data_IF_248368720690
#
_entry.id   IF_248368720690
#
_cell.length_a   1.000
_cell.length_b   1.000
_cell.length_c   1.000
_cell.angle_alpha   90.00
_cell.angle_beta   90.00
_cell.angle_gamma   90.00
#
_symmetry.space_group_name_H-M   'P 1'
#
loop_
_entity.id
_entity.type
_entity.pdbx_description
1 polymer ?
#
# COMPACT_ATOMS: atom_id res chain seq x y z
N UNK A 1 0.69 33.07 -5.84
CA UNK A 1 2.21 32.73 -5.96
C UNK A 1 2.43 31.45 -5.08
N UNK A 2 2.09 29.96 -4.99
CA UNK A 2 2.95 29.11 -4.54
C UNK A 2 2.12 27.24 -4.52
N UNK A 3 2.35 26.94 -6.04
CA UNK A 3 2.16 25.71 -6.25
C UNK A 3 4.03 25.10 -6.39
N UNK A 4 4.20 24.36 -5.42
CA UNK A 4 5.68 23.93 -5.68
C UNK A 4 5.04 22.80 -6.35
N UNK A 5 5.53 22.53 -7.63
CA UNK A 5 5.95 21.24 -8.07
C UNK A 5 6.99 20.20 -7.29
N UNK A 6 6.11 19.34 -6.20
CA UNK A 6 6.60 18.59 -5.74
C UNK A 6 7.18 17.53 -6.50
N UNK A 7 8.75 16.85 -5.92
CA UNK A 7 8.72 16.08 -6.94
C UNK A 7 8.47 14.45 -7.23
N UNK A 8 7.98 14.25 -8.09
CA UNK A 8 6.68 12.82 -7.92
C UNK A 8 7.90 11.49 -7.45
N UNK A 9 9.52 11.81 -7.44
CA UNK A 9 10.02 10.88 -7.09
C UNK A 9 10.17 10.78 -5.21
N UNK A 10 10.08 11.35 -4.63
CA UNK A 10 10.40 11.52 -3.07
C UNK A 10 9.56 11.24 -1.86
N UNK A 11 8.00 11.52 -2.18
CA UNK A 11 6.95 10.42 -1.73
C UNK A 11 6.69 9.58 -1.88
N UNK A 12 7.19 8.31 -2.53
CA UNK A 12 7.13 7.08 -2.99
C UNK A 12 8.15 6.50 -1.80
N UNK A 13 9.35 7.17 -1.86
CA UNK A 13 10.30 7.05 -0.96
C UNK A 13 9.97 7.27 0.77
N UNK A 14 9.06 7.98 0.67
CA UNK A 14 8.35 8.42 2.13
C UNK A 14 7.44 7.15 2.75
N UNK A 15 6.42 7.24 1.97
CA UNK A 15 5.95 6.16 2.35
C UNK A 15 6.22 4.70 2.31
N UNK A 16 7.36 4.42 1.70
CA UNK A 16 8.50 3.14 1.75
C UNK A 16 8.77 3.12 2.95
N UNK A 17 9.26 4.26 3.44
CA UNK A 17 9.43 4.57 4.67
C UNK A 17 8.98 4.26 6.07
N UNK A 18 7.48 4.73 5.92
CA UNK A 18 6.54 4.30 6.22
C UNK A 18 6.21 2.84 6.87
N UNK A 19 5.84 2.62 5.34
CA UNK A 19 5.42 0.99 5.39
C UNK A 19 6.37 -0.13 5.89
N UNK A 20 7.81 0.49 5.91
CA UNK A 20 9.13 -0.46 6.27
C UNK A 20 8.28 -0.75 7.70
N UNK A 21 8.09 0.93 8.26
CA UNK A 21 8.09 0.90 10.15
C UNK A 21 6.99 -0.10 10.20
N UNK A 22 5.79 0.06 9.71
CA UNK A 22 4.86 -1.02 10.11
C UNK A 22 4.47 -2.28 9.93
N UNK A 23 5.47 -2.71 8.95
CA UNK A 23 5.71 -4.51 8.82
C UNK A 23 6.72 -4.82 9.43
N UNK A 24 7.90 -4.04 9.72
CA UNK A 24 9.22 -3.84 11.39
C UNK A 24 8.13 -4.51 12.62
N UNK A 25 6.99 -3.99 12.76
CA UNK A 25 6.63 -4.14 14.05
C UNK A 25 5.04 -4.98 14.13
N UNK A 26 4.53 -5.79 13.35
CA UNK A 26 4.02 -7.14 12.89
C UNK A 26 3.88 -8.30 13.41
N UNK A 27 5.37 -8.13 13.30
CA UNK A 27 6.09 -10.02 13.90
C UNK A 27 6.38 -9.40 15.72
N UNK A 28 6.45 -8.69 16.37
CA UNK A 28 6.67 -8.62 17.89
C UNK A 28 5.70 -8.50 18.57
N UNK A 29 5.17 -9.90 18.37
CA UNK A 29 4.26 -10.62 19.06
C UNK A 29 5.46 -11.80 20.42
N UNK A 30 5.89 -11.33 21.73
CA UNK A 30 6.38 -11.53 22.77
C UNK A 30 7.61 -10.96 23.21
N UNK A 31 7.54 -9.97 24.07
CA UNK A 31 8.66 -9.58 24.74
C UNK A 31 9.84 -10.92 25.57
N UNK A 32 10.66 -10.61 26.03
CA UNK A 32 11.70 -11.50 26.56
C UNK A 32 12.37 -12.25 25.24
N UNK A 33 13.15 -11.80 24.43
CA UNK A 33 14.55 -12.19 24.52
C UNK A 33 15.61 -10.98 24.11
N UNK A 34 16.48 -10.81 24.84
CA UNK A 34 17.23 -9.73 24.65
C UNK A 34 18.74 -10.04 24.31
N UNK A 35 19.34 -11.47 24.43
CA UNK A 35 20.55 -12.03 23.71
C UNK A 35 20.29 -12.63 22.23
N UNK A 36 19.29 -13.36 21.44
CA UNK A 36 18.91 -13.69 20.05
C UNK A 36 18.65 -12.62 19.11
N UNK A 37 18.47 -11.25 19.66
CA UNK A 37 18.11 -10.44 19.19
C UNK A 37 18.89 -9.59 17.96
N UNK A 38 20.10 -9.81 17.86
CA UNK A 38 21.32 -9.03 17.27
C UNK A 38 21.23 -10.17 15.36
N UNK A 39 21.34 -11.66 15.62
CA UNK A 39 21.18 -12.42 14.46
C UNK A 39 19.82 -11.96 13.88
N UNK A 40 18.52 -11.56 14.62
CA UNK A 40 17.53 -11.72 13.66
C UNK A 40 17.66 -10.47 13.38
N UNK A 41 17.64 -9.30 13.86
CA UNK A 41 17.84 -8.12 13.10
C UNK A 41 19.03 -7.42 12.04
N UNK A 42 20.01 -8.20 12.16
CA UNK A 42 20.60 -8.80 10.86
C UNK A 42 19.90 -9.11 9.49
N UNK A 43 19.19 -10.30 9.98
CA UNK A 43 18.82 -11.54 8.90
C UNK A 43 17.70 -10.57 8.51
N UNK A 44 16.55 -9.90 9.38
CA UNK A 44 15.99 -8.73 8.74
C UNK A 44 16.24 -7.64 8.09
N UNK A 45 17.70 -6.65 8.26
CA UNK A 45 17.94 -6.07 7.18
C UNK A 45 18.56 -6.47 6.11
N UNK A 46 18.91 -7.94 6.01
CA UNK A 46 19.37 -8.68 4.69
C UNK A 46 17.81 -9.30 3.82
N UNK A 47 17.53 -9.21 4.11
CA UNK A 47 15.77 -9.68 4.09
C UNK A 47 14.99 -8.15 3.14
N UNK A 48 15.50 -7.39 4.08
CA UNK A 48 15.01 -5.23 3.43
C UNK A 48 15.69 -5.51 2.54
N UNK A 49 16.99 -5.26 2.45
CA UNK A 49 17.68 -5.75 0.99
C UNK A 49 17.08 -6.14 0.08
N UNK A 50 16.69 -7.71 0.14
CA UNK A 50 16.24 -8.62 -0.63
C UNK A 50 15.39 -8.01 -1.82
N UNK A 51 14.01 -6.99 -0.45
CA UNK A 51 12.99 -6.70 -0.84
C UNK A 51 13.39 -5.02 -1.83
N UNK A 52 14.28 -4.97 -1.58
CA UNK A 52 14.95 -3.77 -2.22
C UNK A 52 15.96 -3.91 -3.06
N UNK A 53 16.44 -4.46 -3.68
CA UNK A 53 17.61 -4.42 -4.35
C UNK A 53 17.96 -3.21 -5.22
N UNK A 54 18.77 -2.91 -5.79
CA UNK A 54 18.98 -1.37 -6.73
C UNK A 54 18.37 -0.35 -6.33
N UNK A 55 17.53 -0.11 -5.04
CA UNK A 55 16.76 1.31 -5.12
C UNK A 55 15.28 1.03 -5.41
N UNK A 56 15.03 -0.40 -6.10
CA UNK A 56 13.51 -0.56 -6.53
C UNK A 56 13.06 -1.91 -5.95
N UNK A 57 11.28 -1.51 -5.83
CA UNK A 57 10.72 -2.56 -5.10
C UNK A 57 10.23 -3.67 -5.97
N UNK A 58 10.92 -5.17 -5.38
CA UNK A 58 10.52 -6.56 -6.15
C UNK A 58 9.23 -6.55 -5.31
N UNK A 59 8.45 -6.33 -6.69
CA UNK A 59 6.33 -6.55 -6.38
C UNK A 59 6.48 -8.39 -6.19
N UNK A 60 7.31 -9.09 -6.36
CA UNK A 60 7.30 -10.35 -6.58
C UNK A 60 7.86 -11.24 -5.40
N UNK A 61 8.27 -10.38 -4.47
CA UNK A 61 8.23 -10.48 -2.91
C UNK A 61 8.38 -10.35 -2.05
N UNK A 62 7.17 -9.78 -2.90
CA UNK A 62 5.66 -9.59 -1.48
C UNK A 62 5.12 -10.18 -0.98
N UNK A 63 4.86 -10.68 0.43
CA UNK A 63 3.63 -11.39 0.80
C UNK A 63 2.50 -11.03 0.20
N UNK A 64 1.56 -11.73 -0.25
CA UNK A 64 0.08 -10.91 -0.23
C UNK A 64 -0.36 -9.93 0.44
N UNK A 65 -0.43 -10.20 2.00
CA UNK A 65 -0.39 -8.69 2.39
C UNK A 65 -0.11 -7.58 2.27
N UNK A 66 1.18 -7.63 1.90
CA UNK A 66 2.24 -6.63 1.37
C UNK A 66 1.66 -6.04 0.18
N UNK A 67 1.45 -6.89 -0.69
CA UNK A 67 0.51 -6.47 -2.15
C UNK A 67 -0.17 -5.69 -1.76
N UNK A 68 -1.59 -6.03 -1.11
CA UNK A 68 -2.72 -5.51 -0.95
C UNK A 68 -2.33 -3.61 -0.42
N UNK A 69 -1.52 -4.19 0.74
CA UNK A 69 -1.05 -2.80 0.93
C UNK A 69 -0.34 -1.67 0.16
N UNK A 70 0.12 -2.58 -0.93
CA UNK A 70 0.92 -1.37 -1.61
C UNK A 70 0.04 -0.94 -2.56
N UNK A 71 -1.00 -1.87 -3.30
CA UNK A 71 -1.66 -1.38 -3.99
C UNK A 71 -3.03 -0.56 -3.72
N UNK A 72 -3.29 -0.70 -2.09
CA UNK A 72 -3.80 0.72 -1.80
C UNK A 72 -3.12 1.95 -1.61
N UNK A 73 -2.01 2.24 -0.81
CA UNK A 73 -0.91 3.07 -1.01
C UNK A 73 -1.25 3.73 -2.64
N UNK A 74 -0.39 3.28 -3.65
CA UNK A 74 -0.25 3.94 -5.08
C UNK A 74 -1.57 4.32 -5.18
N UNK A 75 -3.00 3.55 -5.23
CA UNK A 75 -3.99 3.97 -5.40
C UNK A 75 -4.68 5.30 -4.77
N UNK A 76 -4.34 5.78 -3.59
CA UNK A 76 -4.30 6.63 -2.23
C UNK A 76 -3.41 7.77 -3.32
N UNK A 77 -2.08 7.77 -3.42
CA UNK A 77 -1.29 8.37 -4.03
C UNK A 77 -1.61 8.71 -5.47
N UNK A 78 -1.98 7.83 -6.75
CA UNK A 78 -2.52 8.30 -7.70
C UNK A 78 -4.04 9.15 -7.50
N UNK A 79 -4.94 8.79 -6.95
CA UNK A 79 -5.86 9.52 -6.64
C UNK A 79 -5.40 10.93 -6.15
N UNK A 80 -4.87 11.37 -5.44
CA UNK A 80 -4.08 12.74 -5.18
C UNK A 80 -3.23 13.42 -6.36
N UNK A 81 -2.62 12.34 -7.15
CA UNK A 81 -2.27 13.12 -8.48
C UNK A 81 -3.19 13.65 -9.68
N UNK A 82 -4.48 12.35 -9.31
CA UNK A 82 -5.78 12.96 -10.20
C UNK A 82 -6.58 14.06 -10.08
N UNK A 83 -6.51 14.98 -9.23
CA UNK A 83 -7.05 15.52 -8.02
C UNK A 83 -8.31 15.26 -7.39
N UNK A 84 -8.17 14.07 -6.34
CA UNK A 84 -9.48 13.55 -6.06
C UNK A 84 -7.68 12.97 -5.11
N UNK A 85 -7.75 13.35 -3.91
CA UNK A 85 -6.96 13.43 -2.46
C UNK A 85 -7.80 12.45 -1.61
N UNK A 86 -7.49 11.77 -1.12
CA UNK A 86 -8.25 11.04 0.45
C UNK A 86 -7.88 12.21 1.44
N UNK A 87 -9.24 12.63 2.44
CA UNK A 87 -9.50 13.44 3.55
C UNK A 87 -8.19 12.41 4.58
N UNK A 88 -7.45 13.24 5.65
CA UNK A 88 -6.96 12.83 6.34
C UNK A 88 -7.77 12.02 7.39
N UNK A 89 -9.06 12.70 7.75
CA UNK A 89 -10.05 12.61 9.03
C UNK A 89 -11.05 11.35 7.85
N UNK A 90 -10.61 11.16 6.34
CA UNK A 90 -11.54 10.51 6.22
C UNK A 90 -11.14 8.58 6.67
N UNK A 91 -11.98 7.54 6.83
CA UNK A 91 -11.73 6.08 6.60
C UNK A 91 -12.03 5.65 5.26
N UNK A 92 -10.98 4.62 4.92
CA UNK A 92 -10.76 3.91 3.64
C UNK A 92 -11.98 3.36 2.98
N UNK A 93 -13.38 3.38 3.83
CA UNK A 93 -14.53 3.21 3.19
C UNK A 93 -15.13 4.36 2.38
N UNK A 94 -15.16 5.28 3.59
CA UNK A 94 -15.84 6.90 3.52
C UNK A 94 -14.85 7.43 1.95
N UNK A 95 -13.65 6.91 1.83
CA UNK A 95 -12.74 7.22 0.56
C UNK A 95 -13.17 6.83 -0.76
N UNK A 96 -13.57 5.33 -0.72
CA UNK A 96 -14.07 4.30 -1.80
C UNK A 96 -15.39 5.11 -1.94
N UNK A 97 -16.60 4.92 -1.05
CA UNK A 97 -17.93 5.64 -1.58
C UNK A 97 -17.77 6.98 -1.76
N UNK A 98 -17.20 8.30 -1.22
CA UNK A 98 -16.65 9.37 -1.61
C UNK A 98 -16.55 9.36 -3.73
N UNK A 99 -15.50 8.35 -4.19
CA UNK A 99 -15.20 8.56 -5.28
C UNK A 99 -16.16 7.66 -6.10
N UNK A 100 -17.01 6.82 -5.94
CA UNK A 100 -18.23 6.49 -6.39
C UNK A 100 -18.87 7.21 -7.49
N UNK A 101 -19.22 8.47 -6.69
CA UNK A 101 -19.70 9.55 -7.91
C UNK A 101 -19.20 10.34 -8.87
N UNK A 102 -17.79 9.97 -8.34
CA UNK A 102 -16.67 10.89 -9.44
C UNK A 102 -16.40 9.99 -10.27
N UNK A 103 -15.90 8.52 -10.33
CA UNK A 103 -15.56 7.56 -11.07
C UNK A 103 -16.29 6.18 -10.87
N UNK A 104 -17.56 6.03 -11.08
CA UNK A 104 -18.28 5.36 -11.22
C UNK A 104 -18.08 4.17 -11.65
N UNK A 105 -17.17 4.36 -13.47
CA UNK A 105 -16.97 3.10 -14.16
C UNK A 105 -15.74 2.00 -13.42
N UNK A 106 -14.96 2.39 -12.37
CA UNK A 106 -14.19 2.21 -11.37
C UNK A 106 -14.42 1.83 -10.12
N UNK A 107 -15.65 2.13 -9.77
CA UNK A 107 -16.15 1.73 -8.15
C UNK A 107 -16.19 0.35 -7.78
N UNK A 108 -16.23 -0.49 -8.34
CA UNK A 108 -16.38 -2.13 -8.20
C UNK A 108 -14.86 -2.37 -8.02
N UNK A 109 -14.01 -1.70 -8.86
CA UNK A 109 -12.49 -2.07 -8.59
C UNK A 109 -11.85 -1.14 -6.97
N UNK A 110 -12.21 -0.35 -6.79
CA UNK A 110 -12.28 0.64 -5.47
C UNK A 110 -12.73 -0.20 -4.10
N UNK A 111 -13.59 -0.82 -4.68
CA UNK A 111 -14.32 -1.20 -3.38
C UNK A 111 -13.75 -2.75 -3.06
N UNK A 112 -13.53 -3.26 -4.24
CA UNK A 112 -12.63 -4.79 -4.20
C UNK A 112 -11.23 -4.11 -3.34
N UNK A 113 -10.44 -3.32 -4.21
CA UNK A 113 -9.29 -3.00 -3.69
C UNK A 113 -9.07 -2.62 -1.79
N UNK A 114 -10.76 -1.66 -1.88
CA UNK A 114 -10.34 -0.97 -0.47
C UNK A 114 -10.67 -2.16 0.55
N UNK A 115 -11.82 -3.03 0.08
CA UNK A 115 -12.32 -4.21 0.81
C UNK A 115 -11.10 -4.91 1.54
N UNK A 116 -10.22 -5.15 0.27
CA UNK A 116 -9.31 -6.27 0.88
C UNK A 116 -7.84 -5.68 1.22
N UNK A 117 -8.08 -4.38 1.95
CA UNK A 117 -7.04 -3.51 2.01
C UNK A 117 -7.64 -3.32 3.47
N UNK A 118 -8.81 -3.10 3.86
CA UNK A 118 -9.72 -3.33 5.04
C UNK A 118 -9.47 -4.56 6.16
N UNK A 119 -9.88 -5.62 5.12
CA UNK A 119 -9.62 -7.29 5.53
C UNK A 119 -7.69 -7.61 6.02
N UNK A 120 -7.02 -7.29 5.14
CA UNK A 120 -5.66 -7.16 5.50
C UNK A 120 -5.07 -5.86 6.50
N UNK A 121 -6.15 -5.12 7.21
CA UNK A 121 -5.22 -4.69 7.91
C UNK A 121 -6.01 -4.74 9.44
N UNK A 122 -7.46 -5.46 9.31
CA UNK A 122 -7.82 -5.49 10.78
C UNK A 122 -8.19 -6.45 11.08
N UNK A 123 -7.66 -7.95 10.17
CA UNK A 123 -7.95 -9.68 9.97
C UNK A 123 -6.17 -10.31 10.30
N UNK A 124 -6.18 -11.16 11.75
CA UNK A 124 -5.10 -11.95 11.83
C UNK A 124 -4.47 -12.95 10.69
N UNK A 125 -5.93 -13.09 9.96
CA UNK A 125 -5.94 -14.60 9.17
C UNK A 125 -4.85 -14.00 7.59
N UNK A 126 -4.36 -15.18 7.52
CA UNK A 126 -3.72 -14.90 6.03
C UNK A 126 -4.31 -14.57 5.06
N UNK A 127 -3.75 -13.69 4.00
CA UNK A 127 -4.39 -13.05 2.88
C UNK A 127 -3.57 -14.21 1.89
N UNK A 128 -5.13 -14.54 0.76
CA UNK A 128 -5.03 -15.62 0.26
C UNK A 128 -3.84 -14.99 -1.25
N UNK A 129 -2.79 -15.80 -1.98
CA UNK A 129 -2.21 -15.01 -3.03
C UNK A 129 -3.12 -14.57 -4.08
N UNK A 130 -4.14 -15.41 -4.08
CA UNK A 130 -5.26 -15.03 -5.18
C UNK A 130 -6.02 -13.65 -4.82
N UNK A 131 -6.54 -13.41 -3.73
CA UNK A 131 -6.92 -12.19 -3.19
C UNK A 131 -5.76 -11.00 -3.95
N UNK A 132 -4.69 -11.04 -3.65
CA UNK A 132 -3.43 -10.60 -3.92
C UNK A 132 -3.59 -10.06 -5.20
N UNK A 133 -3.89 -11.08 -6.10
CA UNK A 133 -3.32 -11.28 -7.94
C UNK A 133 -4.98 -10.24 -8.22
N UNK A 134 -5.96 -10.62 -7.64
CA UNK A 134 -7.17 -9.98 -7.77
C UNK A 134 -7.05 -8.27 -7.61
N UNK A 135 -6.45 -8.12 -6.80
CA UNK A 135 -5.95 -6.33 -6.03
C UNK A 135 -5.29 -6.18 -6.75
N UNK A 136 -4.01 -6.65 -7.85
CA UNK A 136 -3.31 -6.15 -8.73
C UNK A 136 -4.40 -5.76 -10.08
N UNK A 137 -5.14 -6.86 -10.51
CA UNK A 137 -5.59 -6.55 -11.73
C UNK A 137 -7.15 -5.37 -11.37
N UNK A 138 -7.76 -4.91 -10.32
CA UNK A 138 -8.60 -4.31 -9.73
C UNK A 138 -7.99 -2.68 -9.47
N UNK A 139 -6.29 -2.82 -9.10
CA UNK A 139 -5.41 -1.72 -9.47
C UNK A 139 -4.97 -1.04 -10.66
N UNK A 140 -5.07 -2.32 -11.47
CA UNK A 140 -4.49 -1.78 -13.15
C UNK A 140 -5.89 -1.18 -13.83
N UNK A 141 -7.09 -1.61 -13.33
CA UNK A 141 -8.39 -1.30 -14.02
C UNK A 141 -8.37 0.79 -13.70
N UNK A 142 -8.38 0.77 -12.16
CA UNK A 142 -8.02 2.07 -11.45
C UNK A 142 -7.47 3.02 -12.12
N UNK A 143 -6.07 2.58 -12.17
CA UNK A 143 -5.15 3.19 -12.73
C UNK A 143 -5.12 3.73 -14.17
N UNK A 144 -6.30 3.22 -14.87
CA UNK A 144 -6.52 3.70 -15.96
C UNK A 144 -7.35 4.49 -16.05
N UNK A 145 -8.87 4.27 -15.16
CA UNK A 145 -9.82 5.43 -14.58
C UNK A 145 -9.21 6.76 -14.60
N UNK A 146 -8.31 6.90 -13.84
CA UNK A 146 -7.58 8.20 -13.02
C UNK A 146 -6.60 8.60 -14.52
N UNK A 147 -5.97 7.75 -15.37
CA UNK A 147 -5.29 8.64 -16.45
C UNK A 147 -6.08 9.12 -17.44
N UNK A 148 -7.36 8.83 -17.13
CA UNK A 148 -8.34 9.28 -18.36
C UNK A 148 -9.20 10.89 -17.88
N UNK A 149 -8.37 11.03 -16.92
CA UNK A 149 -8.62 12.35 -16.16
C UNK A 149 -7.55 13.33 -15.96
N UNK A 150 -6.68 13.06 -16.53
CA UNK A 150 -5.35 13.88 -16.57
C UNK A 150 -5.28 14.65 -17.91
#
# INVERSE_FOLDING_TARGET
QALRRMPGGSLLAKIWGWLRGMFASARSGIAKIVETGRERLRARRASSKDLFGAGFLNLRRLDPRQKVYFFYLAFIRRSGESGLPRSLSQTPSEFAAALDTTLPEAGPDIEALTAAFVEARYTPHPVEPHKASLVKTAWERIRKALQGRR
#
